data_IF_569290210909
#
_entry.id   IF_569290210909
#
_cell.length_a   1.000
_cell.length_b   1.000
_cell.length_c   1.000
_cell.angle_alpha   90.00
_cell.angle_beta   90.00
_cell.angle_gamma   90.00
#
_symmetry.space_group_name_H-M   'P 1'
#
loop_
_entity.id
_entity.type
_entity.pdbx_description
1 polymer ?
#
# COMPACT_ATOMS: atom_id res chain seq x y z
N UNK A 1 -1.22 9.46 -11.38
CA UNK A 1 -0.70 10.77 -10.35
C UNK A 1 -0.20 10.70 -9.28
N UNK A 2 0.86 11.21 -8.62
CA UNK A 2 1.15 11.23 -7.35
C UNK A 2 0.20 12.25 -6.62
N UNK A 3 -0.53 13.20 -6.83
CA UNK A 3 -1.91 13.35 -6.69
C UNK A 3 -3.01 13.03 -6.63
N UNK A 4 -2.95 11.62 -6.01
CA UNK A 4 -4.47 11.25 -5.62
C UNK A 4 -5.29 11.46 -4.82
N UNK A 5 -6.47 12.05 -4.70
CA UNK A 5 -7.28 11.93 -4.10
C UNK A 5 -7.69 11.23 -3.00
N UNK A 6 -7.83 11.30 -1.68
CA UNK A 6 -8.18 10.48 -0.40
C UNK A 6 -9.08 9.25 -0.98
N UNK A 7 -10.30 10.28 -1.74
CA UNK A 7 -11.64 9.33 -1.79
C UNK A 7 -10.94 7.73 -3.20
N UNK A 8 -10.22 8.58 -4.15
CA UNK A 8 -9.85 7.67 -5.23
C UNK A 8 -8.67 6.35 -4.80
N UNK A 9 -8.11 6.79 -4.26
CA UNK A 9 -7.23 5.84 -3.24
C UNK A 9 -7.74 5.11 -2.52
N UNK A 10 -8.79 5.71 -1.66
CA UNK A 10 -9.72 4.09 -0.88
C UNK A 10 -10.74 3.41 -2.03
N UNK A 11 -11.24 3.99 -3.43
CA UNK A 11 -11.63 3.00 -4.69
C UNK A 11 -10.70 2.28 -4.57
N UNK A 12 -9.72 2.49 -5.13
CA UNK A 12 -8.38 1.32 -5.75
C UNK A 12 -8.37 0.39 -4.73
N UNK A 13 -8.02 0.76 -3.43
CA UNK A 13 -7.68 -0.17 -2.52
C UNK A 13 -8.36 -1.16 -2.03
N UNK A 14 -9.95 -1.13 -2.37
CA UNK A 14 -11.38 -2.08 -2.03
C UNK A 14 -11.28 -2.56 -3.38
N UNK A 15 -10.84 -2.19 -5.01
CA UNK A 15 -10.67 -2.84 -5.77
C UNK A 15 -9.81 -3.94 -5.84
N UNK A 16 -8.37 -3.27 -5.05
CA UNK A 16 -7.21 -4.44 -4.83
C UNK A 16 -7.54 -5.42 -4.09
N UNK A 17 -8.56 -5.22 -2.69
CA UNK A 17 -8.99 -5.89 -2.26
C UNK A 17 -9.53 -7.62 -2.86
N UNK A 18 -10.30 -7.03 -4.15
CA UNK A 18 -11.46 -7.69 -4.89
C UNK A 18 -10.52 -8.38 -5.19
N UNK A 19 -9.45 -7.96 -6.04
CA UNK A 19 -8.66 -8.91 -7.29
C UNK A 19 -7.95 -9.73 -6.23
N UNK A 20 -7.17 -9.48 -5.66
CA UNK A 20 -6.29 -10.38 -4.44
C UNK A 20 -7.10 -11.64 -3.84
N UNK A 21 -8.39 -11.14 -3.29
CA UNK A 21 -9.72 -12.51 -2.71
C UNK A 21 -10.10 -13.18 -4.25
N UNK A 22 -9.72 -12.95 -5.50
CA UNK A 22 -9.88 -13.88 -6.75
C UNK A 22 -8.95 -14.38 -6.77
N UNK A 23 -7.45 -14.32 -6.39
CA UNK A 23 -6.15 -14.73 -6.32
C UNK A 23 -5.50 -14.47 -7.46
N UNK A 24 -5.69 -12.92 -8.17
CA UNK A 24 -5.27 -12.68 -9.31
C UNK A 24 -4.03 -11.66 -8.16
N UNK A 25 -2.86 -11.74 -9.01
CA UNK A 25 -1.55 -11.05 -8.96
C UNK A 25 -1.96 -9.40 -9.49
N UNK A 26 -1.27 -7.99 -8.78
CA UNK A 26 -1.59 -7.39 -9.00
C UNK A 26 -0.11 -6.34 -9.07
N UNK A 27 -0.47 -5.03 -10.04
CA UNK A 27 0.95 -4.57 -9.76
C UNK A 27 0.80 -3.27 -9.86
N UNK A 28 1.00 -2.42 -8.97
CA UNK A 28 1.13 -1.22 -8.60
C UNK A 28 2.05 -0.27 -9.19
N UNK A 29 1.54 0.81 -10.12
CA UNK A 29 2.40 1.87 -10.57
C UNK A 29 1.60 3.37 -10.67
N UNK A 30 2.94 4.44 -10.16
CA UNK A 30 3.02 5.49 -9.72
C UNK A 30 3.72 6.05 -10.52
N UNK A 31 3.52 6.52 -11.78
CA UNK A 31 4.20 7.34 -12.63
C UNK A 31 4.27 9.06 -12.15
N UNK A 32 5.22 9.53 -12.11
CA UNK A 32 5.68 10.74 -11.57
C UNK A 32 5.95 11.62 -13.15
N UNK A 33 5.43 12.97 -12.91
CA UNK A 33 5.62 13.55 -13.76
C UNK A 33 7.13 14.46 -13.61
N UNK A 34 8.15 14.93 -14.64
CA UNK A 34 9.34 15.67 -14.30
C UNK A 34 9.17 16.90 -13.56
N UNK A 35 7.89 17.28 -12.97
CA UNK A 35 7.97 18.59 -11.71
C UNK A 35 7.86 17.58 -10.41
N UNK A 36 7.45 16.32 -10.61
CA UNK A 36 7.10 15.67 -9.37
C UNK A 36 8.36 14.09 -8.60
N UNK A 37 9.29 14.67 -9.25
CA UNK A 37 10.56 13.22 -9.44
C UNK A 37 11.46 13.70 -8.21
N UNK A 38 11.16 15.09 -7.73
CA UNK A 38 11.79 15.40 -6.04
C UNK A 38 10.90 14.76 -4.85
N UNK A 39 9.59 14.72 -5.27
CA UNK A 39 8.73 13.74 -4.50
C UNK A 39 8.07 12.12 -4.67
N UNK A 40 9.64 11.32 -4.49
CA UNK A 40 10.06 10.21 -4.21
C UNK A 40 9.16 9.37 -3.36
N UNK A 41 9.78 10.49 -1.85
CA UNK A 41 8.98 9.93 -0.67
C UNK A 41 7.36 9.52 -0.42
N UNK A 42 6.80 10.61 -1.10
CA UNK A 42 5.31 10.15 -1.21
C UNK A 42 4.82 8.97 -2.19
N UNK A 43 5.64 8.47 -3.00
CA UNK A 43 5.20 7.69 -3.72
C UNK A 43 5.36 6.29 -2.85
N UNK A 44 6.49 6.42 -2.08
CA UNK A 44 6.85 5.07 -0.86
C UNK A 44 5.50 5.44 0.15
N UNK A 45 5.33 6.19 0.63
CA UNK A 45 4.12 6.81 1.52
C UNK A 45 3.12 6.31 0.72
N UNK A 46 2.71 6.64 -0.28
CA UNK A 46 1.35 5.75 -1.01
C UNK A 46 1.36 4.54 -0.82
N UNK A 47 2.70 3.37 -1.54
CA UNK A 47 2.61 2.44 -1.63
C UNK A 47 2.38 1.51 -0.04
N UNK A 48 3.24 2.18 0.76
CA UNK A 48 3.09 1.67 2.47
C UNK A 48 1.50 1.89 3.20
N UNK A 49 0.67 2.86 2.62
CA UNK A 49 -0.43 2.88 2.95
C UNK A 49 -1.29 2.29 1.97
N UNK A 50 -0.95 2.04 1.25
CA UNK A 50 -1.93 0.56 0.51
C UNK A 50 -1.68 -0.66 0.85
N UNK A 51 -0.34 -1.10 1.33
CA UNK A 51 0.16 -1.99 2.05
C UNK A 51 -0.45 -2.40 3.59
N UNK A 52 -0.26 -1.37 4.00
CA UNK A 52 -1.02 -1.20 5.49
C UNK A 52 -2.50 -1.52 5.22
N UNK A 53 -3.17 -1.19 4.45
CA UNK A 53 -4.65 -1.48 4.40
C UNK A 53 -5.24 -2.86 3.60
N UNK A 54 -4.08 -3.40 3.09
CA UNK A 54 -4.43 -4.99 2.16
C UNK A 54 -3.98 -5.67 3.44
N UNK A 55 -3.00 -5.51 4.68
CA UNK A 55 -2.99 -6.39 5.67
C UNK A 55 -2.36 -7.64 5.00
N UNK A 56 -2.77 -8.98 6.01
CA UNK A 56 -2.89 -10.55 5.51
C UNK A 56 -3.13 -10.32 4.26
N UNK A 57 -4.21 -9.91 3.59
CA UNK A 57 -4.53 -10.18 1.96
C UNK A 57 -4.24 -10.35 0.78
N UNK A 58 -2.39 -9.60 0.96
CA UNK A 58 -1.47 -9.23 0.40
C UNK A 58 0.20 -9.72 0.72
N UNK A 59 1.00 -10.55 -0.08
CA UNK A 59 2.26 -10.45 -0.10
C UNK A 59 2.55 -9.76 -0.79
N UNK A 60 4.07 -9.34 -0.50
CA UNK A 60 5.19 -8.53 -1.08
C UNK A 60 6.21 -9.31 -1.88
N UNK A 61 5.78 -9.29 -3.01
CA UNK A 61 6.73 -10.35 -4.21
C UNK A 61 8.07 -9.88 -4.17
N UNK A 62 8.27 -8.12 -3.85
CA UNK A 62 9.11 -8.02 -3.53
C UNK A 62 9.10 -6.29 -2.88
N UNK A 63 10.58 -5.43 -2.86
CA UNK A 63 10.32 -4.43 -2.65
C UNK A 63 9.96 -3.25 -3.86
N UNK A 64 9.25 -1.97 -3.60
CA UNK A 64 9.20 -1.40 -3.89
C UNK A 64 10.19 -0.80 -4.75
N UNK A 65 9.98 -0.70 -6.43
CA UNK A 65 11.49 -0.30 -7.09
C UNK A 65 10.99 1.18 -7.95
N UNK A 66 11.83 2.00 -7.74
CA UNK A 66 11.64 2.85 -8.50
C UNK A 66 12.94 2.49 -9.69
N UNK A 67 11.99 2.79 -11.26
CA UNK A 67 12.64 2.76 -12.72
C UNK A 67 12.38 3.83 -13.09
N UNK A 68 13.20 4.58 -13.80
CA UNK A 68 13.04 5.47 -14.91
C UNK A 68 12.14 7.34 -14.10
N UNK A 69 10.75 6.98 -14.19
CA UNK A 69 10.00 7.83 -13.86
C UNK A 69 8.72 7.39 -13.41
N UNK A 70 8.62 6.29 -12.65
CA UNK A 70 7.75 5.11 -12.18
C UNK A 70 8.56 4.22 -10.87
N UNK A 71 7.61 4.29 -10.03
CA UNK A 71 7.41 3.65 -8.94
C UNK A 71 6.63 2.35 -9.35
N UNK A 72 7.11 1.17 -8.96
CA UNK A 72 6.07 -0.17 -9.09
C UNK A 72 6.18 -1.08 -7.91
N UNK A 73 5.07 -1.87 -7.76
CA UNK A 73 5.25 -2.81 -6.80
C UNK A 73 4.39 -4.31 -6.99
N UNK A 74 4.72 -5.41 -6.52
CA UNK A 74 4.31 -6.26 -6.99
C UNK A 74 3.55 -6.87 -6.35
N UNK A 75 1.94 -7.32 -6.01
CA UNK A 75 1.26 -7.96 -4.77
C UNK A 75 0.68 -9.33 -5.42
N UNK A 76 1.26 -10.63 -4.60
CA UNK A 76 0.87 -11.63 -4.89
C UNK A 76 -0.34 -11.73 -3.84
N UNK A 77 -1.29 -12.79 -4.20
CA UNK A 77 -2.73 -12.73 -3.34
C UNK A 77 -2.03 -14.07 -2.26
N UNK A 78 -2.24 -13.69 -0.97
CA UNK A 78 -2.65 -14.35 0.54
C UNK A 78 -3.03 -15.74 -0.21
N UNK A 79 -3.26 -16.93 -0.53
CA UNK A 79 -3.99 -17.79 -0.37
C UNK A 79 -4.79 -18.18 0.78
N UNK A 80 -4.22 -18.41 1.53
CA UNK A 80 -4.87 -18.31 3.30
C UNK A 80 -5.67 -17.63 3.22
N UNK A 81 -5.62 -16.35 3.01
CA UNK A 81 -7.10 -15.57 3.23
C UNK A 81 -8.07 -15.44 2.30
N UNK A 82 -7.68 -15.83 0.85
CA UNK A 82 -9.02 -15.75 -0.23
C UNK A 82 -10.03 -16.71 0.09
N UNK A 83 -10.18 -18.02 1.01
CA UNK A 83 -10.66 -18.65 2.23
C UNK A 83 -11.75 -17.80 2.73
N UNK A 84 -11.15 -17.03 3.48
CA UNK A 84 -11.60 -16.49 4.50
C UNK A 84 -12.13 -15.06 4.66
N UNK A 85 -12.75 -14.56 3.62
CA UNK A 85 -13.39 -13.07 2.89
C UNK A 85 -14.96 -14.06 3.51
N UNK A 86 -15.61 -14.84 3.85
CA UNK A 86 -17.22 -14.78 4.07
C UNK A 86 -17.42 -15.16 5.76
N UNK A 87 -16.31 -14.49 6.13
CA UNK A 87 -16.06 -14.74 7.95
C UNK A 87 -15.50 -13.91 8.81
N UNK A 88 -14.97 -12.48 8.38
CA UNK A 88 -14.77 -11.38 9.15
C UNK A 88 -14.75 -10.32 8.89
N UNK A 89 -16.48 -9.42 8.44
CA UNK A 89 -16.98 -8.20 9.42
C UNK A 89 -16.29 -8.41 10.54
N UNK A 90 -15.91 -7.11 11.17
CA UNK A 90 -16.09 -6.80 12.90
C UNK A 90 -14.51 -7.15 13.64
N UNK A 91 -13.97 -6.22 14.21
CA UNK A 91 -12.65 -5.81 14.90
C UNK A 91 -11.79 -5.61 14.37
N UNK A 92 -11.33 -4.57 14.03
CA UNK A 92 -10.50 -3.82 15.20
C UNK A 92 -10.20 -1.78 15.34
N UNK A 93 -11.00 -1.46 15.51
CA UNK A 93 -10.22 -0.01 16.22
C UNK A 93 -9.65 0.11 17.25
N UNK A 94 -8.88 1.14 17.38
CA UNK A 94 -7.91 1.58 18.43
C UNK A 94 -6.26 0.94 18.80
N UNK A 95 -5.24 2.30 18.67
CA UNK A 95 -3.87 1.68 19.01
C UNK A 95 -2.81 1.47 18.70
N UNK A 96 -1.55 1.96 18.43
CA UNK A 96 -0.82 2.17 19.54
C UNK A 96 0.24 3.82 18.59
N UNK A 97 0.01 4.34 19.24
CA UNK A 97 0.89 5.92 19.36
C UNK A 97 2.40 5.00 19.34
N UNK A 98 3.67 5.47 19.05
CA UNK A 98 4.15 5.73 19.88
C UNK A 98 5.40 6.72 19.45
N UNK A 99 5.53 7.03 20.51
CA UNK A 99 6.32 8.63 20.82
C UNK A 99 8.07 8.24 20.93
N UNK A 100 8.90 9.61 20.32
CA UNK A 100 10.35 9.23 21.19
C UNK A 100 10.95 10.95 20.42
N UNK A 101 10.46 11.35 21.50
CA UNK A 101 11.64 12.47 21.38
C UNK A 101 13.16 11.90 21.98
N UNK A 102 14.21 12.81 21.63
CA UNK A 102 15.21 12.77 22.25
C UNK A 102 16.58 13.52 21.72
N UNK A 103 16.91 14.69 21.80
CA UNK A 103 18.13 15.35 21.75
C UNK A 103 19.04 14.78 22.89
N UNK A 104 19.96 14.62 22.31
CA UNK A 104 21.43 15.63 22.92
C UNK A 104 22.67 15.20 22.46
N UNK A 105 23.43 16.07 21.86
CA UNK A 105 25.31 16.81 22.22
C UNK A 105 25.67 15.48 21.70
N UNK A 106 27.19 15.74 21.34
CA UNK A 106 28.55 15.73 21.42
C UNK A 106 28.84 17.23 20.23
#
# INVERSE_FOLDING_TARGET
SPFIAKNDLNIRIKRIKEFLGEGNKIKIRIRFSGRELGKKDFGYKIVDQVLTELGDLANKEGEPKFMGKELFLILSPNKNSAQKNKEKKEKNETKNENPQTSGQKS
#
